data_IF_173303077060
#
_entry.id   IF_173303077060
#
_cell.length_a   1.000
_cell.length_b   1.000
_cell.length_c   1.000
_cell.angle_alpha   90.00
_cell.angle_beta   90.00
_cell.angle_gamma   90.00
#
_symmetry.space_group_name_H-M   'P 1'
#
loop_
_entity.id
_entity.type
_entity.pdbx_description
1 polymer ?
#
# COMPACT_ATOMS: atom_id res chain seq x y z
N UNK A 1 6.88 -9.98 23.88
CA UNK A 1 7.53 -10.35 22.46
C UNK A 1 8.30 -9.27 21.91
N UNK A 2 9.29 -9.33 21.19
CA UNK A 2 9.96 -8.30 20.74
C UNK A 2 9.65 -8.18 19.16
N UNK A 3 9.58 -6.24 18.97
CA UNK A 3 9.25 -6.22 17.57
C UNK A 3 10.12 -5.81 17.13
N UNK A 4 10.68 -5.82 15.44
CA UNK A 4 11.64 -6.36 14.79
C UNK A 4 10.98 -4.90 13.98
N UNK A 5 12.09 -4.09 13.67
CA UNK A 5 11.70 -3.35 12.48
C UNK A 5 11.84 -3.82 11.19
N UNK A 6 11.12 -3.63 10.28
CA UNK A 6 11.48 -3.42 8.89
C UNK A 6 12.38 -2.55 8.23
N UNK A 7 13.62 -3.35 7.64
CA UNK A 7 14.59 -2.31 7.34
C UNK A 7 14.37 -3.05 5.61
N UNK A 8 14.07 -1.37 5.08
CA UNK A 8 13.95 -1.87 3.36
C UNK A 8 15.07 -1.78 3.00
N UNK A 9 15.46 -2.23 1.43
CA UNK A 9 16.45 -1.43 0.28
C UNK A 9 15.88 0.23 0.41
N UNK A 10 17.01 0.68 0.11
CA UNK A 10 16.58 1.99 -0.11
C UNK A 10 15.82 2.40 -1.39
N UNK A 11 15.39 1.73 -2.21
CA UNK A 11 14.96 1.67 -3.39
C UNK A 11 13.46 1.97 -2.91
N UNK A 12 12.82 0.51 -2.00
CA UNK A 12 11.49 0.17 -1.49
C UNK A 12 11.11 1.47 -0.87
N UNK A 13 12.45 1.94 0.02
CA UNK A 13 11.86 3.09 0.70
C UNK A 13 11.23 4.37 0.15
N UNK A 14 12.35 4.44 -1.15
CA UNK A 14 12.03 5.79 -2.06
C UNK A 14 10.65 5.01 -2.58
N UNK A 15 9.67 3.90 -2.54
CA UNK A 15 8.86 3.52 -3.22
C UNK A 15 7.73 4.11 -2.51
N UNK A 16 7.71 3.75 -1.23
CA UNK A 16 6.62 3.95 0.22
C UNK A 16 6.40 5.53 0.16
N UNK A 17 7.75 6.18 0.16
CA UNK A 17 7.82 7.69 0.56
C UNK A 17 6.69 8.26 -0.74
N UNK A 18 7.44 7.96 -2.33
CA UNK A 18 6.21 8.11 -2.91
C UNK A 18 5.12 8.12 -2.70
N UNK A 19 4.81 6.62 -2.84
CA UNK A 19 3.50 6.49 -1.55
C UNK A 19 2.38 7.40 -0.76
N UNK A 20 3.47 7.67 -0.08
CA UNK A 20 2.77 8.57 1.25
C UNK A 20 2.78 9.68 0.72
N UNK A 21 3.23 10.41 -0.46
CA UNK A 21 3.18 11.70 -0.75
C UNK A 21 1.98 11.76 -1.54
N UNK A 22 1.89 11.07 -2.39
CA UNK A 22 0.68 10.73 -3.42
C UNK A 22 -0.73 10.47 -2.33
N UNK A 23 -0.45 9.93 -0.95
CA UNK A 23 -1.53 9.94 -0.31
C UNK A 23 -1.56 11.41 0.25
N UNK A 24 -0.86 12.22 1.16
CA UNK A 24 -0.73 13.49 1.40
C UNK A 24 -0.96 14.50 -0.08
N UNK A 25 -1.05 14.04 -1.11
CA UNK A 25 -1.35 15.17 -2.37
C UNK A 25 -2.95 14.88 -2.40
N UNK A 26 -3.11 13.71 -2.27
CA UNK A 26 -4.96 13.27 -2.43
C UNK A 26 -5.73 14.11 -1.42
N UNK A 27 -5.53 14.25 -0.43
CA UNK A 27 -5.93 14.80 0.86
C UNK A 27 -6.14 16.33 0.75
N UNK A 28 -5.00 17.10 0.36
CA UNK A 28 -4.34 18.58 0.14
C UNK A 28 -5.74 18.84 -1.22
N UNK A 29 -5.57 17.64 -2.12
CA UNK A 29 -6.48 18.14 -3.65
C UNK A 29 -7.97 18.14 -3.14
N UNK A 30 -8.27 17.34 -2.01
CA UNK A 30 -9.58 17.76 -1.24
C UNK A 30 -9.87 18.68 -0.64
N UNK A 31 -8.96 19.29 0.03
CA UNK A 31 -8.91 20.30 1.05
C UNK A 31 -9.32 19.82 2.19
N UNK A 32 -8.82 19.07 2.76
CA UNK A 32 -8.93 18.38 4.29
C UNK A 32 -7.49 18.20 4.88
N UNK A 33 -7.80 18.58 6.28
CA UNK A 33 -6.96 18.93 7.17
C UNK A 33 -6.48 17.17 7.49
N UNK A 34 -5.47 17.33 8.01
CA UNK A 34 -4.83 16.25 8.69
C UNK A 34 -5.81 15.46 9.89
N UNK A 35 -6.19 16.50 10.42
CA UNK A 35 -7.07 16.21 11.70
C UNK A 35 -8.49 15.50 11.18
N UNK A 36 -8.85 16.23 10.19
CA UNK A 36 -10.52 15.69 9.14
C UNK A 36 -10.08 14.41 9.01
N UNK A 37 -9.28 13.68 7.92
CA UNK A 37 -8.45 12.58 7.60
C UNK A 37 -7.83 11.41 9.08
N UNK A 38 -7.91 11.67 9.79
CA UNK A 38 -7.39 11.04 10.96
C UNK A 38 -8.68 10.47 11.97
N UNK A 39 -9.38 11.35 11.94
CA UNK A 39 -10.78 11.54 12.66
C UNK A 39 -11.39 10.38 11.88
N UNK A 40 -11.45 10.50 10.44
CA UNK A 40 -12.79 9.67 9.89
C UNK A 40 -11.84 8.01 9.94
N UNK A 41 -10.66 7.88 9.91
CA UNK A 41 -10.17 7.03 9.49
C UNK A 41 -9.59 6.35 10.92
N UNK A 42 -10.29 6.65 12.10
CA UNK A 42 -9.84 6.03 13.60
C UNK A 42 -8.16 5.99 13.58
N UNK A 43 -7.55 6.97 13.42
CA UNK A 43 -5.96 7.08 13.75
C UNK A 43 -5.67 8.51 14.39
N UNK A 44 -4.68 8.48 15.04
CA UNK A 44 -4.02 9.54 15.54
C UNK A 44 -3.28 10.68 14.52
N UNK A 45 -3.36 11.68 14.59
CA UNK A 45 -2.45 13.09 13.42
C UNK A 45 -1.43 11.86 13.48
N UNK A 46 -0.91 11.84 14.03
CA UNK A 46 0.93 11.70 14.55
C UNK A 46 0.63 10.14 13.44
N UNK A 47 -0.04 9.24 13.34
CA UNK A 47 0.12 8.24 12.71
C UNK A 47 -0.58 8.33 11.04
N UNK A 48 -1.40 9.15 10.95
CA UNK A 48 -1.39 9.73 9.22
C UNK A 48 -0.16 10.31 9.36
N UNK A 49 0.55 11.08 10.01
CA UNK A 49 1.90 12.06 9.40
C UNK A 49 2.69 10.79 9.00
N UNK A 50 2.98 9.82 9.18
CA UNK A 50 3.66 8.24 9.19
C UNK A 50 2.98 8.09 8.07
N UNK A 51 1.60 7.71 7.72
CA UNK A 51 1.33 7.49 6.35
C UNK A 51 2.00 8.15 5.11
N UNK A 52 1.78 9.83 5.68
CA UNK A 52 1.95 10.47 4.33
C UNK A 52 3.64 10.54 4.61
N UNK A 53 4.27 9.80 5.46
CA UNK A 53 5.72 10.20 5.11
C UNK A 53 6.24 8.42 4.45
N UNK A 54 5.13 7.60 4.15
CA UNK A 54 4.93 6.38 3.90
C UNK A 54 6.33 5.47 4.24
N UNK A 55 5.92 5.61 5.79
CA UNK A 55 7.08 4.31 6.89
C UNK A 55 7.12 3.34 6.54
N UNK A 56 7.87 2.17 6.55
CA UNK A 56 7.54 0.82 6.26
C UNK A 56 6.60 0.34 7.48
N UNK A 57 6.60 1.03 9.35
CA UNK A 57 6.14 0.59 10.33
C UNK A 57 4.94 1.10 10.55
N UNK A 58 4.25 1.24 9.41
CA UNK A 58 3.04 1.43 9.11
C UNK A 58 1.67 0.02 8.94
N UNK A 59 1.14 -0.08 9.37
CA UNK A 59 0.63 -1.48 9.34
C UNK A 59 -0.51 -1.19 7.54
N UNK A 60 -0.83 -1.85 6.57
CA UNK A 60 -1.21 -1.93 5.55
C UNK A 60 -2.46 -1.75 5.54
N UNK A 61 -3.03 -2.15 6.86
CA UNK A 61 -4.73 -1.81 7.21
C UNK A 61 -4.78 -0.84 7.36
N UNK A 62 -4.01 0.08 8.43
CA UNK A 62 -3.96 1.84 8.48
C UNK A 62 -3.83 2.31 6.81
N UNK A 63 -3.07 2.02 6.32
CA UNK A 63 -3.00 2.92 5.11
C UNK A 63 -4.39 2.54 4.26
N UNK A 64 -4.69 1.77 4.25
CA UNK A 64 -6.15 1.15 3.53
C UNK A 64 -7.11 1.61 4.13
N UNK A 65 -7.55 2.26 5.67
CA UNK A 65 -8.43 2.72 6.00
C UNK A 65 -8.03 3.94 5.54
N UNK A 66 -7.00 4.89 5.48
CA UNK A 66 -6.73 6.43 5.22
C UNK A 66 -7.17 6.33 3.52
N UNK A 67 -6.59 5.85 2.70
CA UNK A 67 -7.01 5.64 1.26
C UNK A 67 -8.79 5.43 1.05
N UNK A 68 -9.46 4.10 2.22
CA UNK A 68 -11.07 4.31 2.26
C UNK A 68 -11.71 5.89 2.39
N UNK A 69 -10.95 6.62 3.20
CA UNK A 69 -11.79 7.51 3.79
C UNK A 69 -11.15 8.42 2.26
N UNK A 70 -10.04 8.77 1.56
CA UNK A 70 -10.27 9.81 0.72
C UNK A 70 -10.83 9.09 -1.08
N UNK A 71 -11.37 7.90 -0.90
CA UNK A 71 -12.42 7.16 -1.86
C UNK A 71 -11.30 6.84 -2.78
N UNK A 72 -10.05 6.28 -2.08
CA UNK A 72 -9.09 5.63 -3.12
C UNK A 72 -8.63 3.68 -3.40
N UNK A 73 -9.60 3.83 -1.88
CA UNK A 73 -9.26 2.38 -2.25
C UNK A 73 -9.17 0.94 -2.96
N UNK A 74 -9.97 1.55 -3.71
CA UNK A 74 -9.91 0.82 -4.88
C UNK A 74 -8.30 0.14 -5.90
N UNK A 75 -7.37 1.82 -5.16
CA UNK A 75 -5.99 1.65 -5.64
C UNK A 75 -5.39 0.12 -4.99
N UNK A 76 -5.56 -0.35 -4.21
CA UNK A 76 -5.35 -1.58 -3.33
C UNK A 76 -5.43 -2.63 -4.07
N UNK A 77 -6.54 -2.92 -4.66
CA UNK A 77 -6.90 -3.89 -5.86
C UNK A 77 -5.98 -4.39 -6.95
N UNK A 78 -5.28 -3.07 -7.00
CA UNK A 78 -4.43 -3.40 -8.69
C UNK A 78 -2.89 -3.66 -8.09
N UNK A 79 -2.75 -3.63 -6.89
CA UNK A 79 -1.41 -4.46 -6.61
C UNK A 79 -1.23 -5.53 -6.65
N UNK A 80 -0.30 -5.99 -7.22
CA UNK A 80 0.43 -7.30 -7.92
C UNK A 80 -0.43 -7.85 -9.29
N UNK A 81 -1.72 -7.14 -9.31
CA UNK A 81 -3.03 -7.91 -10.39
C UNK A 81 -2.11 -7.36 -11.34
N UNK A 82 -1.70 -6.68 -12.60
CA UNK A 82 -0.93 -7.30 -13.46
C UNK A 82 0.59 -7.48 -13.35
N UNK A 83 0.40 -8.96 -13.67
CA UNK A 83 1.41 -9.83 -13.15
C UNK A 83 1.81 -10.60 -14.49
N UNK A 84 2.47 -9.77 -15.38
CA UNK A 84 2.52 -10.16 -16.71
C UNK A 84 3.85 -11.19 -16.69
N UNK A 85 4.80 -11.44 -15.93
CA UNK A 85 5.82 -12.25 -15.96
C UNK A 85 4.88 -14.00 -15.39
N UNK A 86 4.18 -13.51 -14.42
CA UNK A 86 3.72 -14.71 -13.69
C UNK A 86 2.62 -15.15 -15.03
N UNK A 87 1.73 -14.37 -15.89
CA UNK A 87 0.88 -15.27 -16.50
C UNK A 87 1.26 -15.58 -17.97
N UNK A 88 3.08 -15.29 -18.06
CA UNK A 88 3.68 -16.12 -19.09
C UNK A 88 4.20 -17.27 -18.38
N UNK A 89 4.74 -17.31 -16.94
CA UNK A 89 5.24 -18.54 -16.14
C UNK A 89 4.30 -19.42 -15.84
N UNK A 90 2.74 -19.40 -16.02
CA UNK A 90 1.97 -19.90 -16.31
C UNK A 90 1.12 -20.45 -17.42
N UNK A 91 1.18 -19.74 -18.26
CA UNK A 91 1.18 -20.16 -19.55
C UNK A 91 1.87 -20.89 -20.45
N UNK A 92 3.33 -20.64 -19.70
CA UNK A 92 4.58 -21.80 -19.98
C UNK A 92 3.94 -23.32 -19.32
N UNK A 93 3.79 -23.15 -18.31
CA UNK A 93 3.35 -24.84 -17.81
C UNK A 93 2.33 -25.17 -18.06
N UNK A 94 1.54 -24.93 -18.50
CA UNK A 94 0.04 -25.16 -19.16
C UNK A 94 0.55 -25.80 -20.66
N UNK A 95 1.47 -25.20 -21.58
CA UNK A 95 1.48 -25.86 -23.04
C UNK A 95 2.67 -27.13 -22.46
N UNK A 96 3.55 -26.55 -21.01
CA UNK A 96 4.05 -28.30 -21.21
C UNK A 96 3.44 -29.38 -20.43
N UNK A 97 1.93 -29.16 -20.35
CA UNK A 97 1.02 -30.12 -19.48
C UNK A 97 1.06 -30.15 -17.81
N UNK A 98 1.86 -29.61 -17.58
CA UNK A 98 1.70 -29.43 -15.71
C UNK A 98 1.00 -28.74 -15.69
N UNK A 99 0.48 -29.25 -14.63
CA UNK A 99 -0.36 -28.03 -13.88
C UNK A 99 -0.09 -27.17 -12.34
N UNK A 100 -0.70 -26.14 -12.16
CA UNK A 100 0.26 -25.30 -11.37
C UNK A 100 -0.01 -26.20 -9.77
N UNK A 101 0.82 -25.58 -9.07
CA UNK A 101 1.06 -26.26 -7.67
C UNK A 101 -0.23 -25.52 -6.92
N UNK A 102 -0.97 -27.01 -6.80
CA UNK A 102 -1.64 -26.24 -5.37
C UNK A 102 -1.77 -25.81 -4.41
N UNK A 103 -2.52 -24.32 -3.76
CA UNK A 103 -1.95 -24.19 -2.51
C UNK A 103 -2.46 -24.43 -1.50
#
# INVERSE_FOLDING_TARGET
>A
MKRTKTVLLPRLTKILEEMGGNVKLARLRRKLTMEQIADRAGISRSTLWQVEKGLASVSLGTYAQVLFVLGLEKDLQLIAKDDVLGRKLQDANLTTGKRAPKK
#
